data_IF_721846002245
#
_entry.id   IF_721846002245
#
_cell.length_a   1.000
_cell.length_b   1.000
_cell.length_c   1.000
_cell.angle_alpha   90.00
_cell.angle_beta   90.00
_cell.angle_gamma   90.00
#
_symmetry.space_group_name_H-M   'P 1'
#
loop_
_entity.id
_entity.type
_entity.pdbx_description
1 polymer ?
#
# COMPACT_ATOMS: atom_id res chain seq x y z
N UNK A 1 0.76 -10.50 -9.31
CA UNK A 1 0.73 -9.78 -7.90
C UNK A 1 2.02 -10.14 -7.15
N UNK A 2 2.50 -11.51 -6.58
CA UNK A 2 3.39 -12.28 -5.61
C UNK A 2 4.73 -11.95 -6.49
N UNK A 3 4.97 -12.32 -7.33
CA UNK A 3 6.46 -11.86 -8.52
C UNK A 3 6.40 -10.19 -8.11
N UNK A 4 5.53 -9.19 -8.73
CA UNK A 4 6.40 -8.03 -8.47
C UNK A 4 6.15 -7.20 -7.54
N UNK A 5 5.29 -8.08 -6.21
CA UNK A 5 6.11 -7.65 -4.88
C UNK A 5 7.09 -7.46 -4.57
N UNK A 6 7.44 -8.76 -4.77
CA UNK A 6 9.07 -10.27 -4.61
C UNK A 6 10.28 -8.63 -5.57
N UNK A 7 9.58 -8.57 -6.63
CA UNK A 7 10.50 -7.52 -7.39
C UNK A 7 10.24 -5.93 -6.97
N UNK A 8 9.27 -5.49 -6.72
CA UNK A 8 9.63 -4.07 -5.72
C UNK A 8 10.36 -4.29 -4.35
N UNK A 9 10.50 -5.07 -3.21
CA UNK A 9 11.24 -5.63 -2.23
C UNK A 9 13.22 -5.74 -2.80
N UNK A 10 12.94 -6.52 -3.75
CA UNK A 10 14.58 -7.04 -4.25
C UNK A 10 15.23 -5.70 -4.88
N UNK A 11 14.28 -4.78 -5.70
CA UNK A 11 14.93 -3.60 -6.68
C UNK A 11 15.21 -2.25 -5.81
N UNK A 12 14.10 -1.92 -4.63
CA UNK A 12 14.01 -0.96 -4.04
C UNK A 12 15.37 -0.89 -3.21
N UNK A 13 15.92 0.20 -3.31
CA UNK A 13 17.14 0.61 -2.58
C UNK A 13 16.98 0.83 -0.82
N UNK A 14 15.77 0.92 -0.47
CA UNK A 14 15.38 1.00 0.41
C UNK A 14 13.72 0.83 1.02
N UNK A 15 13.78 0.70 2.38
CA UNK A 15 12.01 0.67 2.60
C UNK A 15 11.07 1.56 2.41
N UNK A 16 11.40 2.97 2.26
CA UNK A 16 10.71 3.70 2.03
C UNK A 16 10.34 3.54 0.24
N UNK A 17 11.29 3.58 -0.31
CA UNK A 17 11.19 3.32 -2.20
C UNK A 17 10.64 2.09 -2.43
N UNK A 18 10.79 0.98 -1.60
CA UNK A 18 9.92 -0.04 -1.38
C UNK A 18 8.38 0.43 -1.96
N UNK A 19 8.03 1.01 -0.51
CA UNK A 19 6.61 1.30 -0.85
C UNK A 19 6.21 2.31 -1.70
N UNK A 20 6.83 2.91 -2.52
CA UNK A 20 6.80 3.60 -3.45
C UNK A 20 6.41 3.34 -4.52
N UNK A 21 6.91 1.97 -5.22
CA UNK A 21 7.10 0.73 -6.00
C UNK A 21 6.02 0.20 -6.19
N UNK A 22 5.67 -0.14 -4.60
CA UNK A 22 4.29 -1.08 -4.59
C UNK A 22 2.94 0.21 -4.72
N UNK A 23 3.39 1.11 -4.47
CA UNK A 23 2.05 2.16 -4.83
C UNK A 23 2.09 2.42 -6.32
N UNK A 24 3.11 2.36 -6.99
CA UNK A 24 3.45 2.53 -8.72
C UNK A 24 2.36 1.17 -9.60
N UNK A 25 2.98 -0.23 -9.06
CA UNK A 25 2.20 -1.19 -9.08
C UNK A 25 0.76 -0.97 -9.15
N UNK A 26 0.22 -0.87 -7.46
CA UNK A 26 -1.18 -0.89 -7.39
C UNK A 26 -1.99 0.13 -8.46
N UNK A 27 -1.37 1.27 -8.33
CA UNK A 27 -1.91 2.71 -9.25
C UNK A 27 -2.30 1.90 -10.88
N UNK A 28 -1.24 1.18 -11.21
CA UNK A 28 -1.31 0.88 -12.71
C UNK A 28 -2.18 -0.61 -12.86
N UNK A 29 -2.60 -1.63 -11.74
CA UNK A 29 -3.53 -2.24 -11.57
C UNK A 29 -4.64 -1.75 -11.69
N UNK A 30 -5.08 -0.63 -10.62
CA UNK A 30 -6.06 0.59 -10.72
C UNK A 30 -6.98 1.04 -11.67
N UNK A 31 -5.86 1.42 -12.50
CA UNK A 31 -5.70 1.73 -14.33
C UNK A 31 -6.40 1.01 -14.94
N UNK A 32 -6.17 -0.33 -14.84
CA UNK A 32 -6.31 -1.21 -15.99
C UNK A 32 -7.68 -2.20 -15.45
N UNK A 33 -8.11 -2.18 -14.10
CA UNK A 33 -9.17 -2.76 -13.31
C UNK A 33 -10.50 -2.05 -13.70
N UNK A 34 -11.38 -2.98 -14.28
CA UNK A 34 -12.99 -2.47 -13.76
C UNK A 34 -13.22 -2.61 -12.55
N UNK A 35 -13.85 -1.68 -11.86
CA UNK A 35 -14.62 -1.50 -10.62
C UNK A 35 -15.48 -2.84 -10.54
N UNK A 36 -16.21 -2.64 -11.64
CA UNK A 36 -17.30 -3.50 -11.02
C UNK A 36 -17.39 -4.91 -10.84
N UNK A 37 -15.75 -5.64 -11.60
CA UNK A 37 -15.27 -6.79 -11.08
C UNK A 37 -15.06 -7.34 -9.85
N UNK A 38 -14.63 -5.91 -8.83
CA UNK A 38 -14.37 -6.25 -7.40
C UNK A 38 -16.09 -6.21 -7.05
N UNK A 39 -16.86 -5.45 -7.28
CA UNK A 39 -17.90 -5.14 -6.65
C UNK A 39 -19.18 -7.09 -7.12
N UNK A 40 -18.76 -7.34 -8.07
CA UNK A 40 -19.76 -8.76 -8.66
C UNK A 40 -18.80 -10.10 -7.78
N UNK A 41 -17.74 -9.65 -8.11
CA UNK A 41 -17.12 -10.50 -6.58
C UNK A 41 -17.62 -10.98 -5.31
N UNK A 42 -17.60 -9.94 -4.93
CA UNK A 42 -18.16 -9.82 -3.58
C UNK A 42 -19.31 -10.05 -3.50
N UNK A 43 -20.11 -9.26 -4.22
CA UNK A 43 -21.68 -9.57 -3.98
C UNK A 43 -22.23 -10.96 -4.77
N UNK A 44 -21.72 -11.60 -5.73
CA UNK A 44 -21.76 -13.00 -5.90
C UNK A 44 -21.24 -14.23 -6.00
N UNK A 45 -19.58 -13.94 -5.26
CA UNK A 45 -19.25 -14.70 -5.26
C UNK A 45 -18.04 -14.60 -3.80
N UNK A 46 -19.01 -14.80 -2.60
CA UNK A 46 -18.73 -14.22 -1.38
C UNK A 46 -17.72 -15.05 -0.62
N UNK A 47 -17.93 -16.48 -0.95
CA UNK A 47 -16.66 -17.67 -0.54
C UNK A 47 -16.03 -17.72 -1.21
N UNK A 48 -15.74 -17.37 -2.38
CA UNK A 48 -14.47 -17.42 -3.68
C UNK A 48 -13.54 -16.23 -3.26
N UNK A 49 -14.65 -15.01 -3.02
CA UNK A 49 -13.82 -14.04 -2.68
C UNK A 49 -13.11 -13.83 -0.71
N UNK A 50 -13.71 -14.60 -0.39
CA UNK A 50 -13.51 -14.47 1.86
C UNK A 50 -12.31 -15.57 1.27
N UNK A 51 -12.17 -16.52 0.84
CA UNK A 51 -10.83 -17.59 0.41
C UNK A 51 -9.35 -16.99 -0.21
N UNK A 52 -10.09 -16.04 -1.46
CA UNK A 52 -9.03 -15.19 -2.27
C UNK A 52 -8.50 -14.39 -1.42
N UNK A 53 -9.30 -13.71 -0.40
CA UNK A 53 -8.33 -12.77 0.62
C UNK A 53 -7.80 -13.12 1.59
N UNK A 54 -7.95 -14.29 1.88
CA UNK A 54 -7.46 -14.93 3.10
C UNK A 54 -6.12 -15.40 2.70
N UNK A 55 -6.02 -15.65 1.53
CA UNK A 55 -4.68 -15.86 1.33
C UNK A 55 -3.80 -15.00 0.65
N UNK A 56 -4.12 -14.18 0.24
CA UNK A 56 -3.81 -12.83 -0.09
C UNK A 56 -3.32 -12.30 1.40
N UNK A 57 -4.14 -11.94 2.29
CA UNK A 57 -3.72 -11.62 3.75
C UNK A 57 -2.90 -12.06 4.22
N UNK A 58 -2.66 -13.41 4.25
CA UNK A 58 -1.18 -13.99 4.59
C UNK A 58 -0.35 -13.45 4.13
N UNK A 59 0.00 -13.78 2.13
CA UNK A 59 1.11 -13.10 2.18
C UNK A 59 1.62 -11.42 2.11
N UNK A 60 0.64 -10.97 1.70
CA UNK A 60 0.64 -9.23 2.44
C UNK A 60 0.99 -8.99 3.58
N UNK A 61 0.72 -9.63 5.01
CA UNK A 61 1.07 -9.39 5.96
C UNK A 61 2.39 -9.56 6.09
N UNK A 62 2.90 -10.74 5.47
CA UNK A 62 4.12 -11.25 5.62
C UNK A 62 4.76 -9.59 4.68
N UNK A 63 4.81 -9.69 3.59
CA UNK A 63 5.54 -8.42 2.80
C UNK A 63 5.63 -7.41 3.78
N UNK A 64 4.76 -6.82 4.39
CA UNK A 64 4.15 -5.67 5.09
C UNK A 64 5.47 -5.35 6.58
N UNK A 65 5.17 -6.28 7.11
CA UNK A 65 5.81 -6.77 8.47
C UNK A 65 7.23 -6.73 8.14
N UNK A 66 7.81 -7.50 6.72
CA UNK A 66 9.26 -7.28 6.53
C UNK A 66 10.20 -6.12 6.21
N UNK A 67 8.94 -5.53 5.06
CA UNK A 67 9.16 -4.26 4.23
C UNK A 67 9.00 -2.96 6.06
N UNK A 68 8.81 -3.30 7.23
CA UNK A 68 8.35 -2.59 8.38
C UNK A 68 10.11 -2.77 9.36
N UNK A 69 10.17 -4.12 9.00
CA UNK A 69 11.55 -4.65 9.75
C UNK A 69 12.81 -3.80 8.91
N UNK A 70 12.22 -3.98 7.71
CA UNK A 70 13.63 -3.18 7.24
C UNK A 70 13.46 -1.47 7.32
N UNK A 71 12.88 -0.93 7.18
CA UNK A 71 12.84 0.60 7.20
C UNK A 71 12.83 0.95 8.60
N UNK A 72 13.24 0.10 9.97
CA UNK A 72 13.05 0.22 11.38
C UNK A 72 14.97 -0.24 11.17
N UNK A 73 15.38 -1.20 10.43
CA UNK A 73 16.56 -1.45 10.41
C UNK A 73 17.64 -0.37 9.57
N UNK A 74 17.10 0.01 8.82
CA UNK A 74 17.55 1.28 7.93
C UNK A 74 17.92 2.75 8.41
N UNK A 75 16.61 2.94 9.78
CA UNK A 75 16.89 4.16 10.62
C UNK A 75 15.66 4.97 9.85
N UNK A 76 15.33 4.29 8.76
CA UNK A 76 13.74 5.14 8.22
C UNK A 76 12.96 5.43 9.03
N UNK A 77 12.38 3.96 9.58
CA UNK A 77 11.52 4.10 10.19
C UNK A 77 11.91 4.06 12.01
N UNK A 78 10.96 4.50 12.80
CA UNK A 78 10.93 4.88 13.85
C UNK A 78 11.05 3.37 14.60
N UNK A 79 11.87 3.06 16.16
CA UNK A 79 12.39 1.83 16.85
C UNK A 79 10.86 1.19 17.36
N UNK A 80 10.42 2.69 18.12
CA UNK A 80 9.49 2.22 18.69
C UNK A 80 7.93 1.55 18.17
N UNK A 81 7.96 1.15 17.07
CA UNK A 81 6.72 1.02 16.10
C UNK A 81 6.67 -0.55 16.61
N UNK A 82 5.04 -0.76 16.66
CA UNK A 82 4.98 -2.45 17.18
C UNK A 82 4.66 -2.23 15.30
N UNK A 83 5.45 -3.64 15.30
CA UNK A 83 5.54 -4.19 13.78
C UNK A 83 4.36 -4.93 13.39
N UNK A 84 3.65 -6.10 14.62
CA UNK A 84 2.70 -6.68 14.46
C UNK A 84 1.35 -6.30 14.13
N UNK A 85 1.33 -4.97 15.12
CA UNK A 85 0.05 -4.10 15.22
C UNK A 85 0.03 -3.28 13.51
N UNK A 86 0.80 -2.73 13.66
CA UNK A 86 1.02 -1.67 12.20
C UNK A 86 0.94 -2.68 10.94
N UNK A 87 1.53 -3.96 10.64
CA UNK A 87 1.28 -4.42 9.48
C UNK A 87 0.08 -4.77 9.34
N UNK A 88 -1.48 -5.20 10.13
CA UNK A 88 -2.64 -5.53 10.56
C UNK A 88 -2.93 -4.38 10.28
N UNK A 89 -2.37 -3.34 10.37
CA UNK A 89 -3.59 -1.80 10.32
C UNK A 89 -3.24 -1.60 8.82
N UNK A 90 -2.38 -1.35 8.60
CA UNK A 90 -1.67 -1.07 7.39
C UNK A 90 -2.64 -2.59 5.71
N UNK A 91 -2.80 -4.03 6.57
CA UNK A 91 -3.65 -4.59 5.73
C UNK A 91 -4.85 -4.01 5.83
N UNK A 92 -5.79 -3.76 6.91
CA UNK A 92 -6.44 -3.50 6.88
C UNK A 92 -7.08 -1.95 6.25
N UNK A 93 -5.96 -1.60 6.35
CA UNK A 93 -5.85 -0.08 5.80
C UNK A 93 -6.19 0.25 3.85
N UNK A 94 -5.47 -1.21 3.35
CA UNK A 94 -5.54 -1.22 1.94
C UNK A 94 -7.16 -1.42 1.65
N UNK A 95 -7.83 -1.77 2.20
CA UNK A 95 -9.04 -2.42 1.77
C UNK A 95 -10.25 -1.13 1.98
N UNK A 96 -9.87 -0.13 2.50
CA UNK A 96 -10.81 1.02 3.10
C UNK A 96 -10.77 1.61 2.01
N UNK A 97 -10.11 1.80 0.98
CA UNK A 97 -10.11 2.63 -0.58
C UNK A 97 -11.72 1.56 -0.93
N UNK A 98 -12.09 0.94 -0.85
CA UNK A 98 -13.11 -0.33 -1.37
C UNK A 98 -14.01 -0.21 -0.73
N UNK A 99 -14.15 0.26 0.40
CA UNK A 99 -15.33 0.53 1.35
C UNK A 99 -16.38 1.89 0.62
N UNK A 100 -17.66 1.18 -0.21
CA UNK A 100 -18.46 2.24 -0.78
C UNK A 100 -19.06 2.81 0.06
N UNK A 101 -19.43 2.50 1.29
CA UNK A 101 -19.92 3.39 2.39
C UNK A 101 -19.02 4.51 2.98
N UNK A 102 -17.41 4.18 2.87
CA UNK A 102 -17.18 5.23 3.69
C UNK A 102 -16.68 6.32 2.47
N UNK A 103 -16.34 5.58 1.30
CA UNK A 103 -15.89 6.33 0.09
C UNK A 103 -16.68 6.01 -0.73
N UNK A 104 -17.94 6.71 -1.11
CA UNK A 104 -18.61 6.06 -2.38
C UNK A 104 -18.29 6.58 -3.73
N UNK A 105 -18.53 5.60 -4.90
CA UNK A 105 -17.14 6.10 -5.77
C UNK A 105 -17.73 7.50 -6.49
N UNK A 106 -18.80 7.76 -6.47
CA UNK A 106 -19.27 9.08 -6.89
C UNK A 106 -18.70 10.62 -6.54
N UNK A 107 -18.31 10.14 -4.97
CA UNK A 107 -17.92 11.19 -4.79
C UNK A 107 -16.18 11.23 -4.60
N UNK A 108 -15.57 10.08 -4.20
CA UNK A 108 -14.25 9.54 -4.49
C UNK A 108 -13.67 8.62 -5.15
N UNK A 109 -12.06 9.14 -5.34
CA UNK A 109 -11.67 8.10 -6.30
C UNK A 109 -10.66 7.19 -5.73
N UNK A 110 -10.89 6.10 -6.02
CA UNK A 110 -10.52 4.89 -4.76
C UNK A 110 -8.99 4.80 -4.83
N UNK A 111 -8.18 5.84 -6.26
CA UNK A 111 -7.02 5.28 -6.53
C UNK A 111 -6.19 6.82 -5.74
N UNK A 112 -6.86 7.76 -5.54
CA UNK A 112 -6.54 8.77 -4.65
C UNK A 112 -6.73 8.32 -3.24
N UNK A 113 -7.71 7.71 -2.56
CA UNK A 113 -7.70 7.52 -1.21
C UNK A 113 -6.78 6.55 -0.78
N UNK A 114 -6.87 5.53 -1.81
CA UNK A 114 -5.12 4.59 -1.56
C UNK A 114 -4.01 5.55 -1.44
N UNK A 115 -3.57 6.47 -2.19
CA UNK A 115 -2.28 7.56 -2.03
C UNK A 115 -2.14 7.56 -1.12
N UNK A 116 -3.44 8.80 -0.61
CA UNK A 116 -3.66 9.56 1.00
C UNK A 116 -3.20 8.60 1.99
N UNK A 117 -4.25 7.47 1.77
CA UNK A 117 -4.17 6.31 3.07
C UNK A 117 -2.44 6.08 3.34
N UNK A 118 -1.78 5.64 2.19
CA UNK A 118 -0.64 4.96 2.16
C UNK A 118 0.17 6.48 2.82
N UNK A 119 0.50 7.35 2.40
CA UNK A 119 1.21 8.66 2.35
C UNK A 119 0.81 8.70 4.12
N UNK A 120 -0.34 8.76 4.62
CA UNK A 120 -0.35 9.22 5.61
C UNK A 120 -0.16 8.11 6.98
N UNK A 121 -0.07 6.69 6.28
CA UNK A 121 1.05 5.83 7.01
C UNK A 121 2.49 5.78 7.27
N UNK A 122 3.15 6.23 5.83
CA UNK A 122 4.10 6.29 6.23
C UNK A 122 5.20 7.25 6.74
N UNK A 123 4.40 8.52 6.57
CA UNK A 123 4.30 9.77 7.84
C UNK A 123 4.50 9.56 9.19
N UNK A 124 3.59 8.62 9.85
CA UNK A 124 3.64 7.99 11.13
C UNK A 124 4.47 7.14 10.97
N UNK A 125 5.23 6.53 9.91
CA UNK A 125 6.24 5.42 10.57
C UNK A 125 7.34 6.05 10.99
N UNK A 126 7.69 7.41 10.00
CA UNK A 126 9.04 8.03 9.71
C UNK A 126 9.51 8.68 10.80
N UNK A 127 11.44 8.37 10.42
CA UNK A 127 11.92 9.29 11.43
C UNK A 127 12.46 10.55 10.90
N UNK A 128 13.03 11.30 11.62
CA UNK A 128 13.67 12.74 10.87
C UNK A 128 14.30 12.53 9.51
N UNK A 129 15.45 11.55 9.25
CA UNK A 129 15.81 11.07 8.19
C UNK A 129 14.76 10.55 7.08
N UNK A 130 14.09 9.82 7.47
CA UNK A 130 12.87 9.22 6.85
C UNK A 130 11.68 10.21 6.46
N UNK A 131 11.30 11.08 7.26
CA UNK A 131 10.66 11.84 6.59
C UNK A 131 11.05 12.42 5.24
N UNK A 132 12.76 13.15 5.20
CA UNK A 132 13.39 13.48 4.44
C UNK A 132 13.38 12.92 2.97
N UNK A 133 13.55 11.29 3.04
CA UNK A 133 13.44 10.17 2.22
C UNK A 133 11.86 10.54 1.78
N UNK A 134 11.30 10.37 2.55
CA UNK A 134 9.56 10.49 1.71
C UNK A 134 9.40 11.44 0.59
N UNK A 135 9.74 12.97 1.30
CA UNK A 135 9.36 14.32 0.75
C UNK A 135 10.58 13.91 -0.86
N UNK A 136 11.71 13.51 -0.49
CA UNK A 136 12.13 13.51 -2.10
C UNK A 136 11.93 12.79 -2.71
N UNK A 137 10.79 11.20 -2.87
CA UNK A 137 10.62 10.33 -3.45
C UNK A 137 9.24 11.02 -3.90
N UNK A 138 8.69 11.68 -3.16
CA UNK A 138 7.28 12.59 -3.34
C UNK A 138 7.63 13.67 -4.80
N UNK A 139 8.82 14.49 -4.62
CA UNK A 139 9.01 14.92 -5.60
C UNK A 139 9.64 14.63 -6.85
N UNK A 140 10.47 13.49 -6.28
CA UNK A 140 10.38 12.83 -7.43
C UNK A 140 9.12 12.61 -8.58
N UNK A 141 8.45 11.59 -8.11
CA UNK A 141 7.11 11.26 -8.54
C UNK A 141 6.10 12.95 -9.39
N UNK A 142 5.59 13.84 -8.45
CA UNK A 142 5.43 14.73 -8.89
C UNK A 142 6.00 15.94 -10.04
N UNK A 143 7.62 15.29 -10.87
CA UNK A 143 8.16 16.12 -11.49
C UNK A 143 7.85 14.87 -12.91
N UNK A 144 7.93 13.50 -12.39
CA UNK A 144 7.50 12.67 -13.73
C UNK A 144 6.27 12.75 -14.16
N UNK A 145 4.99 13.36 -13.50
CA UNK A 145 3.56 13.41 -13.61
C UNK A 145 3.62 14.52 -14.04
N UNK A 146 4.35 16.10 -14.49
CA UNK A 146 4.39 17.08 -14.82
C UNK A 146 5.17 17.03 -16.20
N UNK A 147 5.82 16.15 -16.65
CA UNK A 147 5.78 15.97 -18.35
C UNK A 147 4.46 15.39 -18.75
#
# INVERSE_FOLDING_TARGET
>A
MQDECHNCATTAENAVEEIFKVMEMVMQHFRNMNPMVLFDMHKFHDKAFAKFMEHKNIFLLDVISTNLKRGVSEGYFRQDIKIDILAKFRLESMMLAFNMEAFPPVKYNAAEVTIIVIENFLYGLATASGFKLIEQYKAKKNTIHAQ
#
